data_IF_667425564653
#
_entry.id   IF_667425564653
#
_cell.length_a   1.000
_cell.length_b   1.000
_cell.length_c   1.000
_cell.angle_alpha   90.00
_cell.angle_beta   90.00
_cell.angle_gamma   90.00
#
_symmetry.space_group_name_H-M   'P 1'
#
loop_
_entity.id
_entity.type
_entity.pdbx_description
1 polymer ?
#
# COMPACT_ATOMS: atom_id res chain seq x y z
N UNK A 1 49.83 -5.13 -6.73
CA UNK A 1 48.62 -6.29 -6.53
C UNK A 1 47.39 -5.04 -6.34
N UNK A 2 46.41 -5.10 -7.32
CA UNK A 2 45.48 -3.92 -6.68
C UNK A 2 43.92 -4.58 -7.45
N UNK A 3 43.64 -5.01 -5.80
CA UNK A 3 41.70 -5.45 -5.55
C UNK A 3 41.11 -4.42 -7.08
N UNK A 4 40.23 -4.75 -7.63
CA UNK A 4 39.71 -4.12 -8.58
C UNK A 4 38.20 -3.55 -7.65
N UNK A 5 37.40 -2.42 -7.28
CA UNK A 5 36.36 -2.10 -6.51
C UNK A 5 35.17 -2.47 -7.53
N UNK A 6 34.46 -3.41 -6.45
CA UNK A 6 32.91 -3.79 -7.31
C UNK A 6 32.45 -2.20 -7.40
N UNK A 7 31.06 -2.35 -7.88
CA UNK A 7 30.20 -1.40 -8.76
C UNK A 7 29.42 -0.27 -7.47
N UNK A 8 29.76 0.63 -7.39
CA UNK A 8 29.17 1.77 -6.79
C UNK A 8 27.88 1.93 -5.95
N UNK A 9 28.38 1.88 -4.69
CA UNK A 9 27.05 2.00 -3.78
C UNK A 9 26.20 3.27 -4.26
N UNK A 10 25.02 2.96 -4.41
CA UNK A 10 23.86 4.34 -4.61
C UNK A 10 23.91 5.34 -3.43
N UNK A 11 24.16 6.45 -3.79
CA UNK A 11 24.59 6.99 -2.74
C UNK A 11 23.38 7.48 -1.75
N UNK A 12 24.09 7.75 -0.54
CA UNK A 12 23.25 8.46 0.80
C UNK A 12 22.59 9.94 0.73
N UNK A 13 22.10 10.31 -0.50
CA UNK A 13 21.88 11.34 -0.66
C UNK A 13 20.19 11.63 -0.81
N UNK A 14 19.59 10.66 -0.36
CA UNK A 14 17.94 11.19 -0.35
C UNK A 14 17.79 11.58 1.33
N UNK A 15 18.37 12.64 1.65
CA UNK A 15 17.73 13.69 2.64
C UNK A 15 16.48 14.47 2.58
N UNK A 16 15.87 14.08 3.38
CA UNK A 16 14.16 14.76 3.56
C UNK A 16 13.12 14.01 3.86
N UNK A 17 11.92 14.81 3.73
CA UNK A 17 10.79 14.03 3.35
C UNK A 17 10.45 13.75 1.93
N UNK A 18 10.02 12.78 1.55
CA UNK A 18 9.35 12.76 0.62
C UNK A 18 7.97 12.95 0.08
N UNK A 19 7.33 12.95 0.88
CA UNK A 19 5.78 13.11 0.54
C UNK A 19 5.50 15.16 0.04
N UNK A 20 6.32 16.02 -0.12
CA UNK A 20 6.33 16.77 -1.08
C UNK A 20 6.75 16.55 -3.01
N UNK A 21 7.53 15.74 -2.80
CA UNK A 21 8.13 15.21 -4.15
C UNK A 21 7.16 14.09 -4.97
N UNK A 22 6.55 13.03 -3.66
CA UNK A 22 5.52 12.35 -4.09
C UNK A 22 3.86 13.19 -4.53
N UNK A 23 3.87 13.68 -3.52
CA UNK A 23 2.72 14.86 -4.35
C UNK A 23 2.68 15.65 -5.25
N UNK A 24 3.72 16.50 -5.57
CA UNK A 24 4.48 17.29 -6.89
C UNK A 24 4.13 16.59 -7.85
N UNK A 25 4.59 14.70 -8.00
CA UNK A 25 4.62 13.80 -9.26
C UNK A 25 3.18 13.77 -9.38
N UNK A 26 2.20 13.51 -8.26
CA UNK A 26 1.10 12.90 -8.53
C UNK A 26 0.16 14.11 -9.43
N UNK A 27 0.19 15.51 -8.78
CA UNK A 27 -0.50 16.53 -9.04
C UNK A 27 0.11 17.24 -10.11
N UNK A 28 1.21 17.12 -10.92
CA UNK A 28 1.91 17.31 -12.49
C UNK A 28 1.34 15.94 -13.32
N UNK A 29 1.14 15.19 -13.02
CA UNK A 29 0.86 13.60 -13.56
C UNK A 29 -0.80 14.85 -14.11
N UNK A 30 -1.59 14.41 -12.67
CA UNK A 30 -3.07 15.22 -13.31
C UNK A 30 -3.27 16.18 -14.01
N UNK A 31 -2.77 17.36 -13.94
CA UNK A 31 -1.87 18.47 -14.97
C UNK A 31 -2.04 17.99 -16.54
N UNK A 32 -0.89 17.00 -16.28
CA UNK A 32 -0.79 16.27 -17.61
C UNK A 32 -2.07 15.34 -18.10
N UNK A 33 -3.31 15.48 -17.49
CA UNK A 33 -4.08 14.41 -18.06
C UNK A 33 -3.69 12.90 -17.75
N UNK A 34 -2.59 12.57 -17.11
CA UNK A 34 -2.35 11.24 -16.27
C UNK A 34 -2.82 11.03 -14.78
N UNK A 35 -3.46 9.70 -15.10
CA UNK A 35 -3.96 9.26 -13.99
C UNK A 35 -2.47 8.37 -12.82
N UNK A 36 -1.90 9.08 -11.63
CA UNK A 36 -0.81 8.40 -10.80
C UNK A 36 -1.40 8.75 -9.34
N UNK A 37 -1.26 7.85 -8.40
CA UNK A 37 -1.55 7.90 -7.26
C UNK A 37 -0.80 7.23 -6.25
N UNK A 38 -0.74 7.43 -4.58
CA UNK A 38 0.01 7.61 -3.65
C UNK A 38 -0.15 6.76 -3.12
N UNK A 39 0.68 5.59 -3.32
CA UNK A 39 0.47 4.05 -2.15
C UNK A 39 0.96 3.80 -1.34
N UNK A 40 1.21 3.09 -0.22
CA UNK A 40 2.30 2.31 0.68
C UNK A 40 1.93 3.64 2.17
N UNK A 41 3.07 3.90 2.37
CA UNK A 41 2.90 5.05 3.98
C UNK A 41 3.10 6.28 3.43
N UNK A 42 3.37 6.60 2.61
CA UNK A 42 2.99 7.83 1.83
C UNK A 42 1.76 8.12 1.39
N UNK A 43 0.66 7.28 1.52
CA UNK A 43 -0.65 6.92 1.20
C UNK A 43 -1.02 7.53 2.46
N UNK A 44 -1.07 6.75 3.13
CA UNK A 44 -1.45 6.98 4.73
C UNK A 44 -1.08 8.11 5.44
N UNK A 45 -0.07 8.90 5.17
CA UNK A 45 0.32 10.31 5.57
C UNK A 45 -0.81 11.19 5.16
N UNK A 46 -0.39 11.25 3.86
CA UNK A 46 -1.82 11.80 3.08
C UNK A 46 -3.03 11.67 3.77
N UNK A 47 -3.64 10.81 3.71
CA UNK A 47 -5.23 10.18 4.28
C UNK A 47 -4.81 11.03 6.07
N UNK A 48 -4.05 10.66 6.90
CA UNK A 48 -3.85 11.28 8.19
C UNK A 48 -2.57 12.27 8.53
N UNK A 49 -3.04 13.57 8.02
CA UNK A 49 -1.82 14.22 8.15
C UNK A 49 -1.38 15.11 9.70
N UNK A 50 -2.82 14.46 10.41
CA UNK A 50 -2.32 15.25 11.82
C UNK A 50 -1.42 14.10 12.19
N UNK A 51 -1.26 13.09 11.86
CA UNK A 51 -0.53 12.03 12.99
C UNK A 51 1.05 12.32 12.62
N UNK A 52 2.33 12.27 13.84
CA UNK A 52 3.59 12.36 13.26
C UNK A 52 3.79 11.31 12.23
N UNK A 53 4.72 11.59 11.42
CA UNK A 53 5.43 10.85 10.36
C UNK A 53 6.49 9.99 10.63
N UNK A 54 6.29 8.82 10.38
CA UNK A 54 7.58 7.85 10.70
C UNK A 54 8.51 8.45 9.29
N UNK A 55 9.65 8.84 9.72
CA UNK A 55 10.33 9.18 8.40
C UNK A 55 11.74 8.31 8.63
N UNK A 56 12.24 7.48 8.03
CA UNK A 56 13.21 7.23 7.47
C UNK A 56 14.28 7.56 6.26
N UNK A 57 15.75 7.30 6.96
CA UNK A 57 16.46 7.89 5.32
C UNK A 57 16.15 6.50 4.21
N UNK A 58 16.30 7.26 3.50
CA UNK A 58 15.97 6.27 1.42
C UNK A 58 14.54 6.00 1.87
N UNK A 59 13.90 6.62 2.22
CA UNK A 59 12.32 6.09 2.11
C UNK A 59 11.96 6.39 0.18
N UNK A 60 11.41 5.37 0.11
CA UNK A 60 10.95 4.83 -1.37
C UNK A 60 9.64 5.85 -1.68
N UNK A 61 9.54 6.19 -3.29
CA UNK A 61 7.91 6.82 -3.40
C UNK A 61 7.50 5.35 -3.86
N UNK A 62 6.50 5.31 -3.19
CA UNK A 62 5.16 4.06 -3.92
C UNK A 62 4.03 4.72 -4.14
N UNK A 63 4.01 4.65 -6.02
CA UNK A 63 2.92 4.53 -7.02
C UNK A 63 1.86 4.03 -7.28
N UNK A 64 1.23 3.86 -7.70
CA UNK A 64 0.18 3.16 -8.71
C UNK A 64 -0.31 3.79 -9.85
N UNK A 65 -1.14 3.43 -11.06
CA UNK A 65 -1.13 3.79 -12.38
C UNK A 65 -1.59 2.38 -13.16
N UNK A 66 -2.65 2.83 -13.94
CA UNK A 66 -3.64 1.87 -14.51
C UNK A 66 -2.35 1.46 -15.97
N UNK A 67 -2.80 0.10 -16.02
CA UNK A 67 -2.19 -0.26 -16.94
C UNK A 67 -2.36 0.15 -18.58
N UNK A 68 -3.77 0.52 -19.03
CA UNK A 68 -3.97 1.20 -20.09
C UNK A 68 -2.91 2.56 -20.19
N UNK A 69 -2.93 3.60 -19.60
CA UNK A 69 -2.32 4.72 -18.99
C UNK A 69 -0.84 4.60 -18.84
N UNK A 70 -0.28 3.59 -18.66
CA UNK A 70 1.01 3.07 -17.95
C UNK A 70 2.39 3.72 -18.43
N UNK A 71 2.27 3.76 -20.27
CA UNK A 71 3.49 4.29 -21.35
C UNK A 71 3.27 5.85 -20.52
N UNK A 72 1.85 6.56 -20.82
CA UNK A 72 1.80 8.05 -20.73
C UNK A 72 2.11 8.59 -19.48
N UNK A 73 1.88 7.28 -18.58
CA UNK A 73 2.51 7.79 -16.84
C UNK A 73 4.09 8.08 -16.99
N UNK A 74 4.50 6.79 -17.71
CA UNK A 74 5.96 6.23 -18.09
C UNK A 74 7.18 7.72 -18.88
N UNK A 75 6.12 8.42 -19.88
CA UNK A 75 6.67 9.61 -20.46
C UNK A 75 6.20 10.68 -19.44
N UNK A 76 5.36 10.66 -18.93
CA UNK A 76 5.39 11.35 -17.83
C UNK A 76 6.61 12.04 -16.73
N UNK A 77 6.58 10.76 -16.21
CA UNK A 77 7.91 10.79 -15.01
C UNK A 77 8.98 11.39 -15.34
N UNK A 78 9.36 10.51 -16.83
CA UNK A 78 10.34 11.20 -18.00
C UNK A 78 10.63 12.54 -17.88
N UNK A 79 9.22 13.12 -17.97
CA UNK A 79 9.32 14.56 -18.80
C UNK A 79 9.31 15.54 -17.21
N UNK A 80 9.28 14.71 -15.72
CA UNK A 80 9.01 15.37 -14.84
C UNK A 80 10.81 15.34 -14.03
N UNK A 81 11.53 14.50 -15.08
CA UNK A 81 12.98 14.50 -14.69
C UNK A 81 13.53 13.24 -14.05
N UNK A 82 12.39 12.07 -13.62
CA UNK A 82 12.65 10.98 -13.32
C UNK A 82 13.42 9.68 -14.34
N UNK A 83 14.38 9.21 -13.69
CA UNK A 83 15.14 8.59 -14.38
C UNK A 83 14.73 6.98 -14.30
N UNK A 84 14.82 6.42 -15.51
CA UNK A 84 13.15 4.83 -15.86
C UNK A 84 15.08 3.79 -15.11
N UNK A 85 14.48 2.77 -14.86
CA UNK A 85 15.62 1.79 -14.88
C UNK A 85 14.61 0.43 -15.84
N UNK A 86 15.64 1.04 -17.25
CA UNK A 86 14.50 0.91 -18.59
C UNK A 86 15.09 -0.76 -18.83
N UNK A 87 16.05 -1.42 -17.83
CA UNK A 87 16.13 -2.58 -18.34
C UNK A 87 14.51 -3.45 -17.17
N UNK A 88 14.82 -3.14 -16.23
CA UNK A 88 13.69 -3.43 -15.46
C UNK A 88 12.32 -3.05 -15.99
N UNK A 89 11.93 -1.56 -16.34
CA UNK A 89 10.65 -1.36 -16.84
C UNK A 89 10.54 -2.48 -18.21
N UNK A 90 11.09 -2.72 -19.40
CA UNK A 90 11.12 -3.42 -20.53
C UNK A 90 10.98 -5.22 -20.28
N UNK A 91 11.33 -5.41 -19.02
CA UNK A 91 10.84 -6.70 -18.34
C UNK A 91 9.60 -6.93 -17.71
N UNK A 92 9.44 -6.26 -16.64
CA UNK A 92 8.30 -5.83 -15.51
C UNK A 92 7.06 -4.83 -15.87
N UNK A 93 7.34 -4.04 -16.47
CA UNK A 93 6.54 -2.58 -16.97
C UNK A 93 4.93 -3.22 -17.22
N UNK A 94 4.77 -4.29 -17.56
CA UNK A 94 2.87 -4.65 -17.11
C UNK A 94 2.76 -4.93 -15.92
N UNK A 95 3.08 -4.92 -14.68
CA UNK A 95 2.96 -5.07 -13.47
C UNK A 95 3.56 -4.10 -12.33
N UNK A 96 5.41 -3.69 -12.80
CA UNK A 96 5.74 -2.51 -11.70
C UNK A 96 6.70 -2.11 -13.17
N UNK A 97 7.06 -0.43 -12.36
CA UNK A 97 7.88 0.20 -13.37
C UNK A 97 8.52 0.64 -11.70
N UNK A 98 9.76 0.90 -12.50
CA UNK A 98 11.12 1.35 -11.74
C UNK A 98 11.80 2.82 -11.88
N UNK A 99 12.00 4.00 -11.20
CA UNK A 99 12.13 5.14 -11.38
C UNK A 99 13.01 5.67 -10.45
N UNK A 100 14.45 6.41 -10.76
CA UNK A 100 14.84 7.58 -9.71
C UNK A 100 14.32 8.60 -9.70
N UNK A 101 13.79 9.16 -8.83
CA UNK A 101 13.29 10.47 -8.56
C UNK A 101 14.60 11.68 -8.69
N UNK A 102 14.03 13.23 -9.00
CA UNK A 102 15.55 14.24 -9.36
C UNK A 102 15.99 14.19 -8.01
N UNK A 103 15.49 13.76 -6.84
CA UNK A 103 16.47 13.68 -5.04
C UNK A 103 17.16 12.21 -5.36
N UNK A 104 17.15 11.71 -6.01
CA UNK A 104 17.66 10.68 -5.96
C UNK A 104 16.57 9.22 -5.08
N UNK A 105 15.57 9.76 -5.01
CA UNK A 105 14.62 8.52 -4.70
C UNK A 105 14.39 7.51 -5.37
N UNK A 106 13.98 5.79 -4.95
CA UNK A 106 13.73 4.87 -6.01
C UNK A 106 12.11 5.38 -5.94
N UNK A 107 11.67 5.17 -7.03
CA UNK A 107 10.20 5.19 -7.26
C UNK A 107 9.87 4.11 -7.98
N UNK A 108 8.48 3.20 -6.91
CA UNK A 108 8.22 2.10 -7.76
C UNK A 108 6.73 2.60 -7.74
N UNK A 109 5.85 1.99 -9.06
CA UNK A 109 4.99 2.54 -9.68
C UNK A 109 4.43 1.17 -10.17
N UNK A 110 3.32 0.58 -9.45
CA UNK A 110 2.60 -0.35 -9.48
C UNK A 110 1.90 -0.38 -10.06
N UNK A 111 1.64 -0.98 -11.24
CA UNK A 111 0.62 -1.38 -12.71
C UNK A 111 -0.97 -2.82 -12.22
N UNK A 112 -2.10 -1.44 -12.45
CA UNK A 112 -3.36 -2.33 -12.12
C UNK A 112 -3.96 -3.22 -10.66
N UNK A 113 -2.80 -3.81 -10.07
CA UNK A 113 -2.52 -4.45 -8.95
C UNK A 113 -1.24 -4.50 -7.91
N UNK A 114 -1.12 -4.48 -6.99
CA UNK A 114 0.05 -5.27 -5.55
C UNK A 114 0.08 -6.59 -5.36
N UNK A 115 0.73 -7.35 -5.77
CA UNK A 115 1.24 -8.51 -5.19
C UNK A 115 2.33 -8.50 -4.45
N UNK A 116 1.88 -8.89 -3.73
CA UNK A 116 2.43 -9.78 -2.16
C UNK A 116 2.21 -10.89 -1.57
N UNK A 117 1.86 -10.89 0.06
CA UNK A 117 1.46 -12.44 -0.05
C UNK A 117 0.17 -12.69 -0.45
N UNK A 118 -0.47 -11.36 -1.12
CA UNK A 118 -1.55 -11.58 -1.94
C UNK A 118 -1.97 -10.47 -3.30
N UNK A 119 -3.00 -10.98 -3.82
CA UNK A 119 -2.78 -10.03 -5.14
C UNK A 119 -3.94 -8.95 -4.75
N UNK A 120 -3.88 -7.83 -4.65
CA UNK A 120 -4.74 -6.63 -4.31
C UNK A 120 -4.78 -5.89 -5.42
N UNK A 121 -6.17 -5.92 -6.21
CA UNK A 121 -6.44 -5.31 -7.63
C UNK A 121 -7.03 -3.50 -7.34
N UNK A 122 -6.48 -2.76 -7.96
CA UNK A 122 -6.60 -1.62 -7.36
C UNK A 122 -7.66 -0.54 -8.12
N UNK A 123 -8.02 -1.08 -9.02
CA UNK A 123 -8.38 -0.13 -10.45
C UNK A 123 -9.71 0.59 -9.98
N UNK A 124 -10.23 0.07 -9.03
CA UNK A 124 -11.65 0.86 -8.54
C UNK A 124 -10.89 1.79 -7.89
N UNK A 125 -10.16 2.09 -7.08
CA UNK A 125 -9.41 3.21 -6.31
C UNK A 125 -9.29 4.54 -7.87
N UNK A 126 -8.96 4.40 -9.21
CA UNK A 126 -8.84 5.24 -9.62
C UNK A 126 -10.22 5.85 -9.95
N UNK A 127 -11.62 5.76 -9.94
CA UNK A 127 -12.94 6.00 -10.12
C UNK A 127 -13.34 7.46 -9.24
N UNK A 128 -12.07 7.76 -8.34
CA UNK A 128 -12.03 9.10 -7.67
C UNK A 128 -10.86 9.63 -8.12
N UNK A 129 -11.04 11.22 -7.86
CA UNK A 129 -10.37 12.23 -8.15
C UNK A 129 -9.21 12.23 -6.93
N UNK A 130 -9.18 11.86 -5.69
CA UNK A 130 -8.32 10.99 -4.94
C UNK A 130 -6.62 11.00 -5.09
N UNK A 131 -5.56 11.61 -4.36
CA UNK A 131 -4.34 11.49 -4.60
C UNK A 131 -3.79 10.06 -4.29
N UNK A 132 -4.43 9.54 -3.66
CA UNK A 132 -4.29 8.08 -2.72
C UNK A 132 -4.81 6.74 -3.61
N UNK A 133 -4.41 5.54 -3.61
CA UNK A 133 -5.39 4.51 -3.20
C UNK A 133 -6.76 4.83 -2.12
N UNK A 134 -7.95 4.09 -2.68
CA UNK A 134 -9.14 4.14 -1.92
C UNK A 134 -8.34 4.00 -0.45
N UNK A 135 -8.88 4.00 0.72
CA UNK A 135 -8.49 4.18 2.57
C UNK A 135 -9.04 2.13 2.72
N UNK A 136 -9.96 1.90 1.98
CA UNK A 136 -9.65 0.19 1.50
C UNK A 136 -8.75 -0.70 1.26
N UNK A 137 -8.14 -0.41 0.37
CA UNK A 137 -7.64 -0.73 -0.47
C UNK A 137 -5.84 -0.41 0.06
N UNK A 138 -6.03 0.80 0.64
CA UNK A 138 -4.61 1.10 1.27
C UNK A 138 -4.56 0.39 2.74
N UNK A 139 -5.55 -0.12 3.21
CA UNK A 139 -5.27 -0.61 4.71
C UNK A 139 -5.18 -2.13 4.13
N UNK A 140 -5.97 -2.37 3.07
CA UNK A 140 -5.57 -4.01 2.70
C UNK A 140 -4.14 -4.54 2.44
N UNK A 141 -3.93 -3.08 2.02
CA UNK A 141 -2.22 -3.47 1.30
C UNK A 141 -1.31 -3.39 2.48
N UNK A 142 -1.66 -3.33 4.10
CA UNK A 142 -1.26 -3.39 4.85
C UNK A 142 -1.43 -5.22 5.67
N UNK A 143 -2.94 -5.20 5.89
CA UNK A 143 -3.31 -6.54 6.42
C UNK A 143 -2.89 -7.99 5.66
N UNK A 144 -2.39 -7.83 4.39
CA UNK A 144 -2.29 -8.68 3.43
C UNK A 144 -0.90 -9.39 4.06
N UNK A 145 0.03 -8.73 4.94
CA UNK A 145 1.10 -9.03 5.00
C UNK A 145 1.10 -10.06 6.10
N UNK A 146 1.29 -11.24 6.12
CA UNK A 146 1.60 -12.47 6.91
C UNK A 146 2.44 -12.53 8.18
N UNK A 147 3.50 -12.10 7.97
CA UNK A 147 4.23 -11.65 9.11
C UNK A 147 4.37 -10.49 9.41
N UNK A 148 3.55 -9.75 10.13
CA UNK A 148 2.93 -8.39 10.06
C UNK A 148 4.18 -7.38 11.17
N UNK A 149 5.05 -7.05 10.24
CA UNK A 149 5.97 -5.97 10.49
C UNK A 149 5.72 -4.78 11.50
N UNK A 150 6.48 -4.11 12.58
CA UNK A 150 6.09 -2.67 13.00
C UNK A 150 5.96 -1.71 12.28
N UNK A 151 6.57 -1.30 11.43
CA UNK A 151 6.08 -0.50 10.21
C UNK A 151 4.63 -1.35 9.52
N UNK A 152 3.70 -1.76 9.41
CA UNK A 152 2.58 -2.00 8.33
C UNK A 152 1.80 -1.99 9.86
N UNK A 153 2.09 -2.73 11.43
CA UNK A 153 1.04 -2.28 11.82
C UNK A 153 0.98 -0.88 12.57
N UNK A 154 2.05 0.04 12.48
CA UNK A 154 1.55 1.87 12.74
C UNK A 154 1.14 2.18 11.77
N UNK A 155 1.14 1.98 10.38
CA UNK A 155 -0.01 2.32 9.28
C UNK A 155 -1.03 1.67 9.22
N UNK A 156 -1.17 0.69 9.85
CA UNK A 156 -2.80 0.26 10.14
C UNK A 156 -3.66 0.74 11.18
N UNK A 157 -2.79 1.25 12.50
CA UNK A 157 -2.83 1.92 13.62
C UNK A 157 -3.01 3.22 12.98
N UNK A 158 -2.86 3.46 12.26
CA UNK A 158 -2.68 5.30 11.88
C UNK A 158 -4.28 5.51 10.75
N UNK A 159 -4.61 4.17 9.89
CA UNK A 159 -5.41 4.13 9.34
C UNK A 159 -6.71 4.01 9.96
N UNK A 160 -6.89 3.54 10.92
CA UNK A 160 -7.81 2.84 11.96
C UNK A 160 -8.02 3.81 12.96
N UNK A 161 -6.83 4.49 13.15
CA UNK A 161 -7.08 5.77 14.12
C UNK A 161 -7.69 7.22 13.42
N UNK A 162 -7.17 7.48 12.39
CA UNK A 162 -7.98 8.28 11.60
C UNK A 162 -8.83 8.58 10.93
N UNK A 163 -9.12 7.32 10.68
CA UNK A 163 -10.05 7.12 9.17
C UNK A 163 -11.57 6.46 10.07
N UNK A 164 -12.90 6.88 9.52
CA UNK A 164 -13.55 6.01 10.18
C UNK A 164 -14.00 4.69 9.31
N UNK A 165 -14.31 3.82 9.71
CA UNK A 165 -15.01 2.50 9.23
C UNK A 165 -16.66 2.35 8.22
N UNK A 166 -16.59 3.04 7.26
CA UNK A 166 -18.18 3.56 6.93
C UNK A 166 -18.10 3.68 5.50
N UNK A 167 -19.66 4.59 5.21
CA UNK A 167 -19.46 5.14 4.06
C UNK A 167 -19.49 6.49 4.43
N UNK A 168 -18.68 7.36 3.84
CA UNK A 168 -18.86 8.73 3.68
C UNK A 168 -18.42 9.64 2.42
N UNK A 169 -19.08 10.19 1.68
CA UNK A 169 -18.93 11.16 0.46
C UNK A 169 -18.36 12.00 0.58
N UNK A 170 -18.10 12.60 1.93
CA UNK A 170 -17.76 13.95 2.17
C UNK A 170 -16.49 13.98 2.86
N UNK A 171 -15.81 12.57 2.72
CA UNK A 171 -14.27 12.70 4.27
C UNK A 171 -13.81 11.17 3.50
N UNK A 172 -12.51 11.11 3.77
CA UNK A 172 -12.09 9.41 3.08
C UNK A 172 -12.34 8.73 4.32
N UNK A 173 -12.72 7.40 3.74
CA UNK A 173 -13.29 6.42 4.68
C UNK A 173 -12.86 5.45 4.21
N UNK A 174 -12.68 4.37 5.50
CA UNK A 174 -12.37 2.78 5.41
C UNK A 174 -14.27 2.23 4.53
N UNK A 175 -14.38 1.85 3.41
CA UNK A 175 -15.33 1.33 3.10
C UNK A 175 -15.50 -0.11 3.14
N UNK A 176 -16.69 -0.35 3.74
CA UNK A 176 -16.76 -1.90 4.56
C UNK A 176 -17.34 -2.68 3.26
N UNK A 177 -17.84 -2.33 2.13
CA UNK A 177 -18.63 -2.96 0.73
C UNK A 177 -17.09 -3.05 0.26
N UNK A 178 -16.09 -2.14 0.15
CA UNK A 178 -14.84 -2.65 -0.68
C UNK A 178 -13.78 -3.46 0.28
N UNK A 179 -13.99 -3.01 1.51
CA UNK A 179 -13.13 -4.19 2.39
C UNK A 179 -13.72 -5.70 1.90
N UNK A 180 -14.90 -5.64 2.70
CA UNK A 180 -15.50 -7.37 2.40
C UNK A 180 -15.55 -7.68 1.19
N UNK A 181 -15.56 -7.44 0.25
CA UNK A 181 -15.98 -8.11 -1.24
C UNK A 181 -14.45 -8.67 -1.63
N UNK A 182 -13.43 -8.32 -1.46
CA UNK A 182 -11.98 -8.49 -1.39
C UNK A 182 -11.63 -9.94 -0.45
N UNK A 183 -11.89 -9.91 0.88
CA UNK A 183 -12.84 -11.20 1.46
C UNK A 183 -13.26 -12.26 1.10
N UNK A 184 -14.59 -12.10 0.73
CA UNK A 184 -15.73 -12.50 0.20
C UNK A 184 -14.99 -13.25 -0.97
N UNK A 185 -13.97 -13.06 -1.64
CA UNK A 185 -13.96 -13.10 -3.52
C UNK A 185 -12.40 -14.29 -2.82
N UNK A 186 -11.91 -14.54 -1.94
CA UNK A 186 -10.67 -15.09 -1.68
C UNK A 186 -10.64 -15.60 0.30
N UNK A 187 -10.88 -16.68 0.04
CA UNK A 187 -10.39 -17.25 1.80
C UNK A 187 -9.08 -16.75 2.19
N UNK A 188 -7.78 -16.90 1.27
CA UNK A 188 -6.82 -16.82 1.80
C UNK A 188 -6.50 -15.33 2.34
N UNK A 189 -7.01 -14.40 1.43
CA UNK A 189 -7.21 -12.35 2.08
C UNK A 189 -7.95 -12.85 3.08
N UNK A 190 -9.26 -13.55 3.42
CA UNK A 190 -10.15 -13.05 4.92
C UNK A 190 -9.07 -13.79 5.93
N UNK A 191 -8.33 -15.05 5.79
CA UNK A 191 -7.45 -15.62 6.71
C UNK A 191 -6.59 -14.72 7.07
N UNK A 192 -5.75 -14.07 6.29
CA UNK A 192 -4.53 -13.37 6.76
C UNK A 192 -5.33 -12.09 7.68
N UNK A 193 -6.27 -11.61 6.83
CA UNK A 193 -6.69 -10.58 7.61
C UNK A 193 -7.28 -10.28 8.80
N UNK A 194 -7.92 -11.45 8.96
CA UNK A 194 -8.77 -11.73 10.43
C UNK A 194 -7.68 -12.20 10.97
N UNK A 195 -6.33 -12.97 10.98
CA UNK A 195 -5.77 -13.23 11.52
C UNK A 195 -4.72 -11.88 11.99
N UNK A 196 -4.84 -10.87 11.17
CA UNK A 196 -4.14 -9.88 11.25
C UNK A 196 -4.89 -8.78 12.34
N UNK A 197 -5.98 -8.96 12.37
CA UNK A 197 -6.63 -7.89 12.94
C UNK A 197 -6.85 -8.20 14.74
N UNK A 198 -7.08 -9.63 14.48
CA UNK A 198 -6.71 -10.16 15.48
C UNK A 198 -6.01 -10.09 16.83
N UNK A 199 -4.53 -9.97 15.92
CA UNK A 199 -3.54 -9.41 16.21
C UNK A 199 -3.32 -8.29 17.18
N UNK A 200 -3.91 -7.43 16.72
CA UNK A 200 -4.01 -5.69 17.15
C UNK A 200 -3.89 -5.49 18.48
N UNK A 201 -4.62 -5.71 18.94
CA UNK A 201 -4.79 -5.85 20.56
C UNK A 201 -3.95 -6.18 21.50
N UNK A 202 -2.97 -7.51 21.14
CA UNK A 202 -1.49 -7.86 21.59
C UNK A 202 -0.15 -7.03 20.98
N UNK A 203 -0.28 -6.32 19.81
CA UNK A 203 0.42 -5.65 19.59
C UNK A 203 0.38 -4.10 20.36
N UNK A 204 -0.53 -3.81 20.23
CA UNK A 204 -0.69 -2.40 20.72
C UNK A 204 -0.50 -2.49 22.66
N UNK A 205 -0.62 -3.77 23.05
CA UNK A 205 -0.15 -3.76 24.49
C UNK A 205 1.08 -3.64 24.70
N UNK A 206 1.36 -4.65 23.72
CA UNK A 206 3.34 -4.09 23.45
C UNK A 206 4.15 -3.55 23.17
N UNK A 207 3.88 -2.53 22.37
CA UNK A 207 4.32 -1.72 21.56
C UNK A 207 2.94 -0.47 21.34
N UNK A 208 2.64 0.50 22.30
CA UNK A 208 1.84 1.46 22.19
C UNK A 208 2.30 2.82 21.56
N UNK A 209 3.62 2.43 21.34
CA UNK A 209 3.47 3.97 20.22
C UNK A 209 3.34 3.68 19.06
N UNK A 210 2.69 2.46 18.48
CA UNK A 210 2.04 2.10 17.54
C UNK A 210 0.96 3.03 16.79
N UNK A 211 0.18 3.35 18.12
CA UNK A 211 -0.96 4.41 17.72
C UNK A 211 -1.02 5.68 17.79
N UNK A 212 -1.24 6.17 17.54
CA UNK A 212 -1.16 8.32 17.40
C UNK A 212 -1.26 8.73 18.42
N UNK A 213 -0.69 9.80 19.06
CA UNK A 213 -0.88 10.50 20.34
C UNK A 213 -2.08 10.69 20.39
N UNK A 214 -3.35 11.32 19.50
CA UNK A 214 -3.89 11.81 19.30
C UNK A 214 -5.17 11.25 18.41
N UNK A 215 -5.47 10.20 18.89
CA UNK A 215 -6.47 9.13 17.42
C UNK A 215 -8.20 10.00 17.45
N UNK A 216 -8.45 10.32 15.99
CA UNK A 216 -9.83 10.72 16.19
C UNK A 216 -10.61 9.56 16.37
N UNK A 217 -10.43 7.81 16.55
CA UNK A 217 -11.05 7.13 16.13
C UNK A 217 -10.76 5.89 17.36
N UNK A 218 -11.45 4.99 18.04
CA UNK A 218 -10.87 3.98 18.42
C UNK A 218 -9.98 2.65 17.86
N UNK A 219 -8.92 2.64 17.23
CA UNK A 219 -8.41 1.20 16.46
C UNK A 219 -8.92 0.39 16.72
N UNK A 220 -9.30 0.26 17.99
CA UNK A 220 -9.64 -1.42 17.99
C UNK A 220 -11.07 -1.18 17.87
N UNK A 221 -11.68 -0.68 18.07
CA UNK A 221 -13.13 -0.70 17.46
C UNK A 221 -13.03 -0.46 16.35
N UNK A 222 -12.53 0.07 15.66
CA UNK A 222 -12.76 0.17 14.14
C UNK A 222 -12.28 -0.99 13.67
N UNK A 223 -11.37 -1.80 14.40
CA UNK A 223 -10.85 -3.18 14.24
C UNK A 223 -11.62 -4.27 14.01
N UNK A 224 -12.34 -4.00 15.22
CA UNK A 224 -13.57 -5.30 15.22
C UNK A 224 -14.63 -5.24 14.53
N UNK A 225 -15.14 -3.74 14.32
CA UNK A 225 -16.11 -3.60 13.44
C UNK A 225 -16.00 -4.18 11.37
N UNK A 226 -14.61 -3.88 11.16
CA UNK A 226 -14.18 -4.47 10.14
C UNK A 226 -14.01 -6.30 10.12
N UNK A 227 -13.46 -6.75 11.36
CA UNK A 227 -13.71 -8.09 11.87
C UNK A 227 -15.68 -8.49 11.80
N UNK A 228 -16.25 -7.77 12.17
CA UNK A 228 -17.54 -8.15 11.63
C UNK A 228 -18.54 -8.33 10.27
N UNK A 229 -17.73 -7.53 9.57
CA UNK A 229 -17.76 -7.05 8.33
C UNK A 229 -17.07 -8.64 7.60
N UNK A 230 -16.01 -8.78 7.92
CA UNK A 230 -15.30 -9.95 7.34
C UNK A 230 -16.24 -11.37 7.64
N UNK A 231 -16.72 -11.59 8.38
CA UNK A 231 -17.39 -12.72 9.00
C UNK A 231 -18.98 -12.66 8.34
N UNK A 232 -19.71 -11.42 8.07
CA UNK A 232 -20.45 -11.73 7.65
C UNK A 232 -21.19 -11.43 6.16
N UNK A 233 -20.04 -10.99 5.64
CA UNK A 233 -19.95 -11.05 4.20
C UNK A 233 -20.08 -12.09 3.79
N UNK A 234 -21.40 -12.26 2.18
CA UNK A 234 -21.78 -13.04 1.99
C UNK A 234 -20.54 -14.10 1.09
N UNK A 235 -19.72 -15.54 1.20
CA UNK A 235 -19.18 -16.06 0.71
C UNK A 235 -19.75 -16.88 0.03
N UNK A 236 -19.03 -17.09 -1.62
CA UNK A 236 -19.07 -17.70 -2.34
C UNK A 236 -19.20 -19.47 -2.12
N UNK A 237 -19.29 -20.40 -3.38
CA UNK A 237 -19.15 -21.56 -2.85
C UNK A 237 -17.62 -22.35 -3.52
N UNK A 238 -16.64 -21.08 -4.73
CA UNK A 238 -15.16 -21.65 -3.76
C UNK A 238 -14.37 -21.46 -2.94
N UNK A 239 -14.84 -20.27 -2.31
CA UNK A 239 -14.32 -19.89 -0.70
C UNK A 239 -14.83 -20.98 -0.06
N UNK A 240 -16.24 -21.28 0.27
CA UNK A 240 -16.58 -22.17 0.96
C UNK A 240 -15.44 -23.46 0.70
N UNK A 241 -14.90 -23.94 -0.47
CA UNK A 241 -14.72 -25.09 -0.90
C UNK A 241 -13.32 -24.99 -0.29
N UNK A 242 -12.70 -23.58 -0.60
CA UNK A 242 -11.54 -23.52 0.24
C UNK A 242 -10.86 -23.35 1.76
N UNK A 243 -11.90 -23.06 2.03
CA UNK A 243 -12.49 -22.91 3.50
C UNK A 243 -11.97 -24.34 4.72
N UNK A 244 -12.83 -25.29 3.79
CA UNK A 244 -12.93 -26.97 3.87
C UNK A 244 -11.08 -27.89 4.30
N UNK A 245 -10.76 -27.03 2.97
CA UNK A 245 -8.97 -27.19 3.05
C UNK A 245 -7.94 -26.57 4.20
N UNK A 246 -8.71 -25.71 4.64
CA UNK A 246 -8.25 -24.99 5.68
C UNK A 246 -6.57 -24.20 5.54
N UNK A 247 -5.79 -24.58 6.68
CA UNK A 247 -4.21 -23.99 6.75
C UNK A 247 -3.66 -25.14 6.44
N UNK A 248 -4.30 -26.30 6.17
CA UNK A 248 -3.11 -27.57 5.38
C UNK A 248 -2.41 -27.14 4.20
N UNK A 249 -3.06 -26.60 3.37
CA UNK A 249 -2.47 -26.38 2.68
C UNK A 249 -1.89 -24.44 2.18
N UNK A 250 -1.05 -24.02 1.71
CA UNK A 250 -0.38 -22.70 1.85
C UNK A 250 -1.43 -21.76 1.24
N UNK A 251 -1.60 -20.32 1.58
CA UNK A 251 -2.65 -19.87 1.18
C UNK A 251 -2.19 -18.70 0.52
N UNK A 252 -1.18 -18.26 0.77
CA UNK A 252 -0.15 -16.70 0.34
C UNK A 252 0.90 -17.41 -0.21
N UNK A 253 1.36 -16.07 -0.55
CA UNK A 253 2.54 -16.06 -1.39
C UNK A 253 4.01 -15.39 -0.16
N UNK A 254 4.87 -15.63 -0.21
CA UNK A 254 6.04 -15.00 0.32
C UNK A 254 6.54 -14.03 -0.78
N UNK A 255 6.76 -12.54 -0.48
CA UNK A 255 7.28 -11.85 -1.56
C UNK A 255 8.83 -11.86 -1.66
N UNK A 256 8.86 -12.26 -2.74
CA UNK A 256 10.44 -12.42 -3.08
C UNK A 256 10.79 -10.75 -2.93
N UNK A 257 12.13 -10.67 -2.33
CA UNK A 257 12.53 -9.71 -1.87
C UNK A 257 13.33 -9.46 -3.22
N UNK A 258 12.85 -8.56 -3.97
CA UNK A 258 14.29 -8.67 -5.24
C UNK A 258 14.91 -7.02 -4.87
N UNK A 259 16.37 -8.08 -4.27
CA UNK A 259 17.48 -7.80 -4.15
C UNK A 259 17.84 -6.45 -4.99
N UNK A 260 17.82 -5.39 -5.01
CA UNK A 260 18.03 -4.00 -5.58
C UNK A 260 19.30 -3.80 -6.02
#
# INVERSE_FOLDING_TARGET
MTTPNGPGGFGDSAAGDPLPEATTLVRGAAEAGQQLKILGGLGVRVLCPDFPPRLRAGQDIDLACLGKGRRKVADYLESAGCEPDKRFNNLNGDRQMYFNAPSGRPIDVMVDRLSMCHTLDFKSSFGSASMTLDPADLLLSKLQIVELNAKDAHDIFHLLSGLRVGRDSARPSIDPDRFGAVLAADWGWWRTVTRNLAKLPDLLSSQPGLAPPYPRFDALTQAKQLQEVAETVPKGLKWKTRARVGDRVRWYELPEEVDH
#
